data_IF_026097830047
#
_entry.id   IF_026097830047
#
_cell.length_a   1.000
_cell.length_b   1.000
_cell.length_c   1.000
_cell.angle_alpha   90.00
_cell.angle_beta   90.00
_cell.angle_gamma   90.00
#
_symmetry.space_group_name_H-M   'P 1'
#
loop_
_entity.id
_entity.type
_entity.pdbx_description
1 polymer ?
#
# COMPACT_ATOMS: atom_id res chain seq x y z
N UNK A 1 -13.79 42.72 9.68
CA UNK A 1 -13.25 41.35 9.38
C UNK A 1 -14.75 40.72 9.80
N UNK A 2 -16.22 40.28 8.55
CA UNK A 2 -17.25 39.55 8.83
C UNK A 2 -16.73 38.59 9.12
N UNK A 3 -18.21 37.73 10.24
CA UNK A 3 -18.06 36.28 10.10
C UNK A 3 -18.15 35.43 9.12
N UNK A 4 -18.45 35.57 7.85
CA UNK A 4 -17.75 34.88 6.28
C UNK A 4 -16.65 35.39 6.41
N UNK A 5 -15.95 36.17 6.74
CA UNK A 5 -14.35 36.51 6.13
C UNK A 5 -14.06 35.79 6.75
N UNK A 6 -14.06 35.43 8.09
CA UNK A 6 -13.34 34.15 8.86
C UNK A 6 -13.38 32.81 8.58
N UNK A 7 -14.58 32.51 8.19
CA UNK A 7 -15.40 31.17 7.94
C UNK A 7 -14.47 30.49 6.85
N UNK A 8 -14.46 31.65 5.67
CA UNK A 8 -13.60 31.50 4.88
C UNK A 8 -12.07 31.34 4.75
N UNK A 9 -11.70 31.73 5.57
CA UNK A 9 -10.22 31.73 5.84
C UNK A 9 -10.20 30.43 6.61
N UNK A 10 -11.07 30.07 7.65
CA UNK A 10 -10.46 28.57 7.92
C UNK A 10 -10.62 27.43 7.02
N UNK A 11 -11.50 27.20 6.10
CA UNK A 11 -11.83 26.62 5.07
C UNK A 11 -10.57 26.52 4.44
N UNK A 12 -10.06 27.98 3.65
CA UNK A 12 -8.90 27.80 3.81
C UNK A 12 -7.51 27.61 3.76
N UNK A 13 -7.56 27.72 5.31
CA UNK A 13 -6.24 27.28 6.55
C UNK A 13 -6.22 25.72 5.91
N UNK A 14 -7.52 25.00 6.08
CA UNK A 14 -7.87 23.64 6.36
C UNK A 14 -7.60 22.76 5.25
N UNK A 15 -7.66 23.41 3.67
CA UNK A 15 -7.25 23.05 2.42
C UNK A 15 -5.43 22.65 2.40
N UNK A 16 -5.50 23.98 3.28
CA UNK A 16 -3.94 24.22 3.03
C UNK A 16 -3.13 23.03 3.66
N UNK A 17 -4.24 22.60 4.79
CA UNK A 17 -3.26 21.58 6.06
C UNK A 17 -3.14 20.52 5.45
N UNK A 18 -4.23 19.63 4.77
CA UNK A 18 -4.57 18.92 3.95
C UNK A 18 -3.31 18.50 2.97
N UNK A 19 -2.88 19.85 1.94
CA UNK A 19 -1.89 19.65 1.17
C UNK A 19 -1.01 19.81 1.29
N UNK A 20 -0.74 20.22 2.61
CA UNK A 20 0.95 19.84 3.64
C UNK A 20 0.90 18.84 3.53
N UNK A 21 0.21 18.11 4.18
CA UNK A 21 0.45 16.55 4.86
C UNK A 21 0.38 15.70 3.07
N UNK A 22 -0.46 16.00 2.47
CA UNK A 22 0.05 15.11 1.33
C UNK A 22 1.40 15.44 0.50
N UNK A 23 1.94 16.74 0.36
CA UNK A 23 2.94 17.30 0.07
C UNK A 23 4.26 16.42 1.11
N UNK A 24 4.21 16.39 2.87
CA UNK A 24 5.12 16.07 3.43
C UNK A 24 5.08 14.37 3.33
N UNK A 25 4.05 13.54 3.11
CA UNK A 25 3.60 11.83 2.62
C UNK A 25 4.90 11.95 1.37
N UNK A 26 4.30 12.61 0.23
CA UNK A 26 5.27 12.52 -1.32
C UNK A 26 6.60 12.80 -0.64
N UNK A 27 7.17 14.00 -0.04
CA UNK A 27 8.43 14.21 0.55
C UNK A 27 9.18 12.42 1.62
N UNK A 28 8.41 12.34 2.19
CA UNK A 28 8.48 11.13 2.92
C UNK A 28 9.11 9.93 1.89
N UNK A 29 8.25 9.87 0.78
CA UNK A 29 7.90 8.70 0.09
C UNK A 29 9.62 8.62 -0.79
N UNK A 30 9.36 10.09 -1.45
CA UNK A 30 10.79 10.17 -2.32
C UNK A 30 11.88 9.79 -1.29
N UNK A 31 12.51 10.48 0.01
CA UNK A 31 13.59 10.17 0.43
C UNK A 31 13.69 8.61 0.72
N UNK A 32 12.63 7.78 1.16
CA UNK A 32 12.57 6.67 1.28
C UNK A 32 13.05 5.93 0.02
N UNK A 33 12.33 6.75 -0.86
CA UNK A 33 13.15 5.60 -2.25
C UNK A 33 14.53 6.28 -2.84
N UNK A 34 15.16 7.35 -2.64
CA UNK A 34 16.66 7.72 -2.45
C UNK A 34 17.56 7.28 -1.91
N UNK A 35 17.05 7.40 -0.44
CA UNK A 35 17.89 6.66 0.48
C UNK A 35 18.30 4.98 0.71
N UNK A 36 17.48 4.20 0.50
CA UNK A 36 17.20 2.89 0.41
C UNK A 36 16.99 2.16 -0.59
N UNK A 37 17.15 2.55 -2.15
CA UNK A 37 16.80 2.14 -3.48
C UNK A 37 17.13 0.90 -3.87
N UNK A 38 18.38 0.02 -3.23
CA UNK A 38 18.46 -1.58 -3.52
C UNK A 38 18.37 -2.34 -2.38
N UNK A 39 18.12 -1.85 -1.03
CA UNK A 39 18.04 -2.46 0.40
C UNK A 39 16.43 -2.56 0.46
N UNK A 40 15.31 -1.61 -0.48
CA UNK A 40 14.17 -1.93 0.44
C UNK A 40 13.07 -1.92 -1.21
N UNK A 41 12.76 -2.86 -2.23
CA UNK A 41 12.82 -2.76 -3.47
C UNK A 41 11.91 -2.51 -3.51
N UNK A 42 10.73 -3.21 -2.47
CA UNK A 42 9.03 -2.69 -2.59
C UNK A 42 8.60 -1.29 -2.30
N UNK A 43 9.67 -0.49 -1.19
CA UNK A 43 9.19 0.68 -0.90
C UNK A 43 9.43 1.59 -2.17
N UNK A 44 10.79 1.42 -2.81
CA UNK A 44 10.87 1.77 -4.29
C UNK A 44 9.60 1.43 -5.09
N UNK A 45 9.12 0.46 -5.41
CA UNK A 45 8.30 -0.09 -6.21
C UNK A 45 6.89 1.15 -5.73
N UNK A 46 6.57 0.77 -4.94
CA UNK A 46 5.14 1.86 -4.32
C UNK A 46 5.32 3.10 -4.57
N UNK A 47 6.71 4.05 -4.20
CA UNK A 47 7.33 5.13 -4.31
C UNK A 47 7.08 5.59 -5.70
N UNK A 48 7.36 4.83 -6.87
CA UNK A 48 7.54 4.92 -8.54
C UNK A 48 5.90 5.08 -9.00
N UNK A 49 4.97 4.45 -8.29
CA UNK A 49 3.99 4.33 -8.60
C UNK A 49 3.05 5.37 -7.71
N UNK A 50 3.17 6.25 -6.79
CA UNK A 50 2.51 6.68 -5.81
C UNK A 50 1.97 5.66 -5.15
N UNK A 51 2.21 4.77 -4.98
CA UNK A 51 1.53 3.80 -3.32
C UNK A 51 1.96 4.25 -2.36
N UNK A 52 1.25 5.07 -1.32
CA UNK A 52 1.92 5.83 0.08
C UNK A 52 0.77 5.53 0.93
N UNK A 53 1.38 5.76 2.13
CA UNK A 53 -0.07 5.96 3.38
C UNK A 53 -0.61 4.54 3.47
N UNK A 54 -1.77 4.85 3.84
CA UNK A 54 -2.88 3.41 4.09
C UNK A 54 -2.81 2.08 2.75
N UNK A 55 -2.79 2.54 1.63
CA UNK A 55 -3.17 2.20 0.41
C UNK A 55 -1.39 1.20 0.07
N UNK A 56 0.03 1.68 0.87
CA UNK A 56 0.76 0.73 0.79
C UNK A 56 0.89 -0.09 1.77
N UNK A 57 0.36 0.21 3.22
CA UNK A 57 -0.33 -0.73 4.24
C UNK A 57 -1.09 -2.21 3.61
N UNK A 58 -1.73 -1.76 2.82
CA UNK A 58 -2.52 -2.76 2.36
C UNK A 58 -2.29 -3.38 1.42
N UNK A 59 -1.48 -3.17 0.69
CA UNK A 59 -0.90 -3.24 -0.26
C UNK A 59 0.39 -4.74 -0.35
N UNK A 60 1.10 -3.93 1.13
CA UNK A 60 2.12 -4.95 1.96
C UNK A 60 1.32 -6.14 2.49
N UNK A 61 0.34 -6.00 3.24
CA UNK A 61 -0.68 -6.74 4.11
C UNK A 61 -1.25 -8.27 3.00
N UNK A 62 -1.44 -7.34 2.16
CA UNK A 62 -2.27 -8.62 0.72
C UNK A 62 -1.13 -9.22 0.38
N UNK A 63 0.16 -9.01 -0.38
CA UNK A 63 1.05 -9.77 -0.53
C UNK A 63 1.88 -10.74 0.63
N UNK A 64 2.00 -10.13 1.99
CA UNK A 64 2.41 -11.26 3.06
C UNK A 64 1.32 -12.43 3.07
N UNK A 65 -0.27 -11.98 3.16
CA UNK A 65 -0.96 -13.36 3.17
C UNK A 65 -0.84 -13.74 2.17
N UNK A 66 -0.92 -13.85 0.98
CA UNK A 66 -0.60 -14.44 -0.50
C UNK A 66 0.69 -15.43 -0.03
N UNK A 67 1.53 -14.75 0.04
CA UNK A 67 2.55 -15.53 0.58
C UNK A 67 2.62 -16.82 1.64
N UNK A 68 2.14 -16.19 3.03
CA UNK A 68 1.74 -17.18 3.97
C UNK A 68 1.10 -18.17 3.27
N UNK A 69 0.14 -17.97 2.89
CA UNK A 69 -0.87 -19.20 2.49
C UNK A 69 -0.02 -20.06 1.26
N UNK A 70 0.78 -19.11 0.11
CA UNK A 70 0.79 -20.34 -0.52
C UNK A 70 2.53 -21.16 0.15
N UNK A 71 3.05 -20.43 1.09
CA UNK A 71 3.62 -21.69 1.99
C UNK A 71 2.93 -22.92 2.61
N UNK A 72 1.75 -22.44 2.72
CA UNK A 72 0.52 -23.50 3.45
C UNK A 72 1.12 -22.72 5.32
N UNK A 73 1.17 -21.83 5.13
CA UNK A 73 1.22 -21.34 7.04
C UNK A 73 -0.07 -21.10 7.22
N UNK A 74 -0.65 -20.79 8.61
CA UNK A 74 -1.65 -20.27 8.73
C UNK A 74 -1.63 -18.37 8.96
N UNK A 75 -2.42 -17.82 8.10
CA UNK A 75 -2.76 -16.76 8.59
C UNK A 75 -3.06 -15.92 9.72
N UNK A 76 -1.69 -15.14 10.24
CA UNK A 76 -2.73 -14.34 11.70
C UNK A 76 -3.64 -13.59 11.22
N UNK A 77 -5.74 -13.94 11.90
CA UNK A 77 -6.15 -13.15 12.13
C UNK A 77 -6.20 -11.84 12.86
N UNK A 78 -6.42 -10.62 11.89
CA UNK A 78 -6.77 -9.11 12.54
C UNK A 78 -8.24 -8.64 12.17
N UNK A 79 -8.92 -8.33 12.45
CA UNK A 79 -10.33 -7.86 12.40
C UNK A 79 -10.27 -7.49 10.71
N UNK A 80 -10.94 -7.55 10.44
CA UNK A 80 -11.64 -7.28 9.30
C UNK A 80 -11.64 -5.66 9.00
N UNK A 81 -12.51 -5.33 9.70
CA UNK A 81 -12.39 -3.82 9.75
C UNK A 81 -10.96 -3.17 9.41
N UNK A 82 -9.91 -3.51 9.76
CA UNK A 82 -8.41 -3.33 9.76
C UNK A 82 -8.31 -2.07 8.18
N UNK A 83 -8.90 -3.28 7.27
CA UNK A 83 -8.86 -2.90 5.64
C UNK A 83 -10.04 -2.71 4.70
N UNK A 84 -11.30 -2.13 5.67
CA UNK A 84 -12.61 -2.58 5.68
C UNK A 84 -12.77 -1.67 4.24
N UNK A 85 -11.70 -0.51 3.68
CA UNK A 85 -11.54 -0.06 2.64
C UNK A 85 -11.07 -0.17 1.31
N UNK A 86 -10.35 -1.67 1.40
CA UNK A 86 -9.75 -2.81 0.86
C UNK A 86 -10.07 -3.81 0.95
N UNK A 87 -11.32 -4.38 0.26
CA UNK A 87 -12.02 -5.78 -0.06
C UNK A 87 -10.86 -6.85 -0.30
N UNK A 88 -10.27 -6.81 -1.22
CA UNK A 88 -8.98 -7.60 -1.72
C UNK A 88 -8.55 -8.29 -0.83
N UNK A 89 -7.92 -7.48 0.29
CA UNK A 89 -7.08 -7.65 1.63
C UNK A 89 -7.73 -8.96 1.97
N UNK A 90 -9.02 -8.42 2.29
CA UNK A 90 -9.87 -9.76 3.51
C UNK A 90 -10.08 -10.88 2.15
N UNK A 91 -10.94 -10.78 1.16
CA UNK A 91 -10.52 -11.60 -0.02
C UNK A 91 -9.60 -12.96 0.16
N UNK A 92 -8.16 -11.88 0.35
CA UNK A 92 -7.45 -12.81 0.38
C UNK A 92 -6.73 -13.89 1.19
N UNK A 93 -7.22 -13.39 2.29
CA UNK A 93 -7.30 -14.48 3.21
C UNK A 93 -7.74 -15.59 3.30
N UNK A 94 -9.28 -15.89 2.03
CA UNK A 94 -10.05 -16.62 1.92
C UNK A 94 -9.40 -17.80 0.40
N UNK A 95 -8.79 -17.18 -0.21
CA UNK A 95 -7.87 -17.41 -1.62
C UNK A 95 -7.09 -18.00 -1.29
N UNK A 96 -6.54 -19.76 -2.19
CA UNK A 96 -5.55 -20.23 -1.88
C UNK A 96 -4.78 -19.49 -3.21
N UNK A 97 -3.45 -19.86 -3.27
CA UNK A 97 -2.57 -18.91 -4.35
C UNK A 97 -1.46 -19.95 -4.46
N UNK A 98 -1.33 -20.52 -5.82
CA UNK A 98 0.11 -21.49 -6.41
C UNK A 98 1.00 -20.82 -7.36
N UNK A 99 0.52 -19.32 -7.38
CA UNK A 99 1.46 -18.59 -8.20
C UNK A 99 1.49 -17.72 -8.32
N UNK A 100 2.58 -16.62 -9.09
CA UNK A 100 3.08 -15.38 -8.76
C UNK A 100 1.75 -14.91 -9.77
N UNK A 101 1.21 -15.54 -10.80
CA UNK A 101 0.01 -15.04 -11.44
C UNK A 101 -1.13 -14.67 -10.59
N UNK A 102 -1.45 -15.91 -9.85
CA UNK A 102 -2.43 -16.18 -9.07
C UNK A 102 -2.72 -14.57 -8.12
N UNK A 103 -1.17 -14.05 -7.46
CA UNK A 103 -1.39 -13.54 -6.78
C UNK A 103 -1.29 -11.84 -7.04
N UNK A 104 -1.07 -11.79 -8.60
CA UNK A 104 -1.07 -10.30 -9.62
C UNK A 104 -2.37 -10.66 -9.54
N UNK A 105 -3.27 -11.45 -9.88
CA UNK A 105 -4.32 -11.29 -10.17
C UNK A 105 -5.12 -10.49 -9.13
N UNK A 106 -5.07 -11.66 -7.99
CA UNK A 106 -5.82 -10.91 -6.91
C UNK A 106 -5.55 -9.53 -6.38
N UNK A 107 -4.23 -9.26 -6.65
CA UNK A 107 -3.67 -7.84 -6.04
C UNK A 107 -3.76 -6.96 -7.30
N UNK A 108 -4.71 -7.14 -8.40
CA UNK A 108 -4.74 -6.29 -9.53
C UNK A 108 -5.95 -5.02 -9.24
N UNK A 109 -7.10 -5.62 -8.53
CA UNK A 109 -8.06 -5.01 -8.02
C UNK A 109 -7.45 -3.63 -7.30
N UNK A 110 -6.50 -3.73 -6.28
CA UNK A 110 -5.84 -2.80 -5.09
C UNK A 110 -5.34 -2.01 -5.76
N UNK A 111 -4.23 -2.27 -6.85
CA UNK A 111 -3.45 -1.33 -7.80
C UNK A 111 -3.73 -0.74 -9.10
N UNK A 112 -4.69 -1.61 -9.15
CA UNK A 112 -5.38 -0.75 -10.58
C UNK A 112 -4.52 -1.29 -12.06
N UNK A 113 -4.06 -2.39 -11.90
CA UNK A 113 -2.89 -3.10 -13.10
C UNK A 113 -2.36 -4.11 -12.57
N UNK A 114 -2.22 -5.46 -13.64
CA UNK A 114 -1.86 -6.31 -13.06
C UNK A 114 -0.42 -6.55 -13.91
N UNK A 115 0.38 -5.86 -14.14
CA UNK A 115 1.38 -4.96 -14.51
C UNK A 115 2.00 -4.79 -13.40
N UNK A 116 1.78 -4.21 -12.62
CA UNK A 116 2.13 -3.51 -11.42
C UNK A 116 2.18 -4.53 -10.44
N UNK A 117 1.07 -5.27 -10.10
CA UNK A 117 0.78 -6.16 -9.03
C UNK A 117 2.20 -6.98 -8.88
N UNK A 118 2.32 -7.65 -10.47
CA UNK A 118 3.45 -8.53 -10.52
C UNK A 118 4.96 -7.72 -10.36
N UNK A 119 4.78 -6.63 -10.37
CA UNK A 119 6.10 -5.99 -9.86
C UNK A 119 6.09 -5.74 -8.54
N UNK A 120 4.83 -5.34 -7.98
CA UNK A 120 4.93 -5.33 -6.54
C UNK A 120 5.29 -6.61 -5.85
N UNK A 121 4.73 -7.93 -6.37
CA UNK A 121 4.76 -9.12 -5.63
C UNK A 121 6.36 -9.22 -5.86
N UNK A 122 6.95 -9.23 -6.94
CA UNK A 122 8.45 -9.30 -7.48
C UNK A 122 9.15 -8.50 -6.34
N UNK A 123 9.29 -7.55 -6.38
CA UNK A 123 9.58 -6.30 -5.37
C UNK A 123 9.74 -6.84 -4.18
N UNK A 124 8.09 -7.17 -3.54
CA UNK A 124 8.32 -7.93 -2.48
C UNK A 124 9.21 -8.77 -1.59
N UNK A 125 9.19 -9.63 -2.35
CA UNK A 125 10.19 -10.92 -2.49
C UNK A 125 11.44 -10.77 -2.31
N UNK A 126 12.26 -9.83 -3.51
CA UNK A 126 13.34 -9.22 -3.35
C UNK A 126 13.59 -8.14 -1.81
N UNK A 127 12.81 -8.13 -1.24
CA UNK A 127 13.17 -7.60 0.06
C UNK A 127 13.14 -8.50 1.28
N UNK A 128 13.06 -9.86 1.01
CA UNK A 128 13.89 -10.73 1.67
C UNK A 128 12.83 -11.53 2.83
N UNK A 129 11.44 -10.61 3.13
CA UNK A 129 10.62 -11.97 3.13
C UNK A 129 10.00 -12.86 3.13
N UNK A 130 10.35 -13.13 1.90
CA UNK A 130 10.35 -14.64 1.39
C UNK A 130 11.03 -15.72 1.67
N UNK A 131 11.95 -15.30 2.14
CA UNK A 131 12.75 -16.04 2.38
C UNK A 131 13.38 -16.50 4.29
N UNK A 132 12.18 -16.74 4.89
CA UNK A 132 12.05 -16.84 6.57
C UNK A 132 10.75 -18.19 7.14
#
# INVERSE_FOLDING_TARGET
MTTEDVARLEARVERLEEKLSEAMGLIQSLVVSVEFNDKEPFARECAVHFISGVKQAAVQMQIAIMETRMRGQPVDTYPDTMFGQFPSVVAAKRQEFSSMDDMAESLAPLVGSRELAKKLVVAYRQRGLGQQ
#
